data_IF_281027501509
#
_entry.id   IF_281027501509
#
_cell.length_a   1.000
_cell.length_b   1.000
_cell.length_c   1.000
_cell.angle_alpha   90.00
_cell.angle_beta   90.00
_cell.angle_gamma   90.00
#
_symmetry.space_group_name_H-M   'P 1'
#
loop_
_entity.id
_entity.type
_entity.pdbx_description
1 polymer ?
#
# COMPACT_ATOMS: atom_id res chain seq x y z
N UNK A 1 18.82 -7.51 8.95
CA UNK A 1 18.23 -6.57 7.12
C UNK A 1 17.94 -4.97 7.84
N UNK A 2 17.94 -4.08 7.79
CA UNK A 2 16.99 -2.86 8.29
C UNK A 2 15.58 -2.47 7.83
N UNK A 3 15.06 -1.50 8.73
CA UNK A 3 13.90 -1.43 8.04
C UNK A 3 14.00 -0.06 7.75
N UNK A 4 13.46 0.99 6.50
CA UNK A 4 13.25 1.96 5.96
C UNK A 4 11.91 2.27 6.38
N UNK A 5 11.97 3.53 7.16
CA UNK A 5 10.49 4.61 7.31
C UNK A 5 10.14 5.86 7.01
N UNK A 6 9.61 6.19 5.94
CA UNK A 6 9.38 7.77 6.27
C UNK A 6 8.24 8.24 6.97
N UNK A 7 8.45 8.80 7.78
CA UNK A 7 7.72 9.39 9.20
C UNK A 7 7.40 10.80 8.97
N UNK A 8 5.93 11.59 9.15
CA UNK A 8 5.12 12.45 9.20
C UNK A 8 4.80 12.87 10.81
N UNK A 9 4.69 11.75 11.59
CA UNK A 9 4.26 12.26 13.13
C UNK A 9 5.47 13.20 13.66
N UNK A 10 4.56 13.95 14.29
CA UNK A 10 5.17 15.14 15.06
C UNK A 10 6.40 14.34 16.34
N UNK A 11 7.16 15.11 16.52
CA UNK A 11 8.31 14.83 17.94
C UNK A 11 7.72 15.64 19.12
N UNK A 12 7.44 14.98 20.14
CA UNK A 12 7.73 15.76 21.33
C UNK A 12 7.95 15.32 22.38
N UNK A 13 8.98 15.84 23.46
CA UNK A 13 9.37 15.44 24.45
C UNK A 13 10.70 14.17 24.08
N UNK A 14 10.91 14.19 23.02
CA UNK A 14 11.66 12.97 22.46
C UNK A 14 11.34 11.98 21.95
N UNK A 15 9.58 12.18 21.44
CA UNK A 15 8.87 10.68 20.89
C UNK A 15 8.04 11.25 19.91
N UNK A 16 7.31 9.93 19.15
CA UNK A 16 6.43 10.43 18.17
C UNK A 16 5.43 10.44 18.37
N UNK A 17 4.64 11.68 18.23
CA UNK A 17 2.70 11.50 18.79
C UNK A 17 1.73 11.20 17.78
N UNK A 18 0.82 11.35 17.90
CA UNK A 18 -0.41 10.75 17.08
C UNK A 18 -0.14 12.25 16.07
N UNK A 19 -0.12 13.37 15.91
CA UNK A 19 0.16 14.38 15.58
C UNK A 19 1.03 14.59 14.17
N UNK A 20 0.34 15.13 12.97
CA UNK A 20 0.86 15.70 12.12
C UNK A 20 2.63 16.52 12.30
N UNK A 21 3.71 15.93 11.19
CA UNK A 21 4.99 17.02 11.55
C UNK A 21 5.84 16.80 10.42
N UNK A 22 6.82 17.50 10.28
CA UNK A 22 7.84 16.94 8.72
C UNK A 22 7.73 16.31 9.17
N UNK A 23 8.51 15.67 7.52
CA UNK A 23 8.87 14.49 6.96
C UNK A 23 10.15 14.08 7.65
N UNK A 24 10.50 12.70 8.24
CA UNK A 24 11.96 12.57 8.48
C UNK A 24 11.91 10.94 8.03
N UNK A 25 12.97 10.69 8.06
CA UNK A 25 13.77 9.08 7.14
C UNK A 25 14.16 8.44 8.08
N UNK A 26 13.92 7.44 8.69
CA UNK A 26 14.55 6.53 9.90
C UNK A 26 15.00 5.49 9.06
N UNK A 27 16.01 5.06 9.49
CA UNK A 27 16.52 3.32 9.52
C UNK A 27 16.76 2.91 10.58
N UNK A 28 15.89 1.93 11.01
CA UNK A 28 15.15 1.57 12.13
C UNK A 28 16.19 0.17 11.77
N UNK A 29 16.82 -0.49 13.42
CA UNK A 29 16.82 -1.60 13.30
C UNK A 29 16.12 -2.79 13.72
N UNK A 30 16.84 -3.85 12.60
CA UNK A 30 16.34 -5.20 13.09
C UNK A 30 15.35 -5.42 14.31
N UNK A 31 16.42 -5.09 15.23
CA UNK A 31 16.10 -5.78 16.27
C UNK A 31 14.87 -4.31 17.61
N UNK A 32 15.02 -3.31 17.12
CA UNK A 32 14.26 -2.23 17.34
C UNK A 32 12.67 -2.97 17.09
N UNK A 33 11.74 -2.59 19.07
CA UNK A 33 10.04 -2.53 18.48
C UNK A 33 9.42 -1.69 18.04
N UNK A 34 10.11 -0.37 18.07
CA UNK A 34 9.55 0.42 17.35
C UNK A 34 10.60 1.37 16.47
N UNK A 35 9.99 2.55 15.72
CA UNK A 35 10.73 3.54 15.03
C UNK A 35 10.89 4.68 16.26
N UNK A 36 11.66 5.09 16.15
CA UNK A 36 12.29 6.25 17.68
C UNK A 36 12.97 7.83 16.80
N UNK A 37 12.47 8.89 17.12
CA UNK A 37 13.28 9.51 16.67
C UNK A 37 14.78 9.85 16.76
N UNK A 38 15.61 9.31 17.75
CA UNK A 38 16.51 9.05 17.33
C UNK A 38 17.55 7.99 16.12
N UNK A 39 16.68 7.51 15.62
CA UNK A 39 16.27 6.32 14.49
C UNK A 39 16.45 7.42 13.19
N UNK A 40 16.22 8.63 13.33
CA UNK A 40 16.45 9.63 11.92
C UNK A 40 18.08 10.02 11.56
N UNK A 41 18.04 9.55 9.99
CA UNK A 41 19.13 9.73 8.85
C UNK A 41 19.26 10.91 7.90
N UNK A 42 20.34 11.23 7.51
CA UNK A 42 19.57 12.35 6.43
C UNK A 42 18.98 11.69 4.96
N UNK A 43 18.20 12.62 4.81
CA UNK A 43 17.97 12.30 3.61
C UNK A 43 18.58 11.27 2.36
N UNK A 44 19.06 12.19 1.52
CA UNK A 44 20.21 12.20 0.55
C UNK A 44 21.61 10.38 1.10
N UNK A 45 21.20 9.78 2.49
CA UNK A 45 21.98 8.98 2.58
C UNK A 45 20.92 7.91 2.17
N UNK A 46 20.02 8.19 3.19
CA UNK A 46 18.62 6.89 3.36
C UNK A 46 17.85 6.86 1.91
N UNK A 47 18.13 7.42 1.05
CA UNK A 47 17.41 7.50 -0.57
C UNK A 47 18.75 6.71 -1.20
N UNK A 48 19.84 7.20 -1.18
CA UNK A 48 20.80 6.06 -1.57
C UNK A 48 20.74 4.42 -1.05
N UNK A 49 20.92 4.42 0.37
CA UNK A 49 20.94 2.97 0.90
C UNK A 49 19.31 2.24 0.10
N UNK A 50 18.28 3.13 0.20
CA UNK A 50 16.90 2.26 -0.21
C UNK A 50 17.49 2.05 -1.97
N UNK A 51 17.55 2.72 -2.56
CA UNK A 51 17.85 2.39 -4.02
C UNK A 51 18.99 1.54 -4.06
N UNK A 52 20.47 1.14 -3.41
CA UNK A 52 20.89 0.49 -3.27
C UNK A 52 20.26 -1.07 -2.97
N UNK A 53 19.89 -0.79 -2.17
CA UNK A 53 18.70 -2.18 -1.44
C UNK A 53 17.46 -2.34 -2.71
N UNK A 54 16.78 -1.42 -3.21
CA UNK A 54 15.87 -1.42 -4.32
C UNK A 54 16.23 -2.23 -5.78
N UNK A 55 17.94 -2.10 -6.01
CA UNK A 55 18.48 -2.76 -7.10
C UNK A 55 18.82 -4.11 -7.17
N UNK A 56 18.62 -4.77 -7.56
CA UNK A 56 18.74 -6.32 -7.86
C UNK A 56 19.04 -7.42 -8.84
N UNK A 57 18.20 -7.09 -9.96
CA UNK A 57 18.01 -7.22 -11.41
C UNK A 57 18.77 -6.10 -12.53
N UNK A 58 18.75 -7.52 -13.31
CA UNK A 58 19.44 -6.88 -14.84
C UNK A 58 18.31 -7.14 -15.91
N UNK A 59 18.11 -5.32 -16.20
CA UNK A 59 17.21 -5.68 -17.88
C UNK A 59 17.80 -6.48 -19.00
N UNK A 60 17.01 -7.45 -19.52
CA UNK A 60 17.78 -8.03 -20.23
C UNK A 60 17.78 -7.38 -21.83
N UNK A 61 16.84 -6.75 -21.83
CA UNK A 61 16.87 -5.77 -23.18
C UNK A 61 17.48 -4.59 -23.30
N UNK A 62 17.54 -3.57 -22.12
CA UNK A 62 18.35 -2.33 -22.15
C UNK A 62 19.84 -2.92 -21.77
N UNK A 63 19.92 -3.84 -20.81
CA UNK A 63 21.25 -3.76 -19.93
C UNK A 63 21.54 -3.08 -18.97
N UNK A 64 20.34 -2.64 -18.72
CA UNK A 64 20.29 -1.85 -17.33
C UNK A 64 20.53 -2.29 -16.34
N UNK A 65 20.72 -2.09 -14.92
CA UNK A 65 20.59 -2.86 -13.30
C UNK A 65 18.82 -1.76 -13.29
N UNK A 66 18.53 -2.98 -13.47
CA UNK A 66 16.72 -2.35 -12.57
C UNK A 66 16.41 -3.21 -11.21
N UNK A 67 15.77 -2.60 -10.62
CA UNK A 67 14.53 -3.01 -9.68
C UNK A 67 13.43 -2.47 -8.93
N UNK A 68 12.87 -2.90 -7.78
CA UNK A 68 11.86 -2.88 -7.47
C UNK A 68 11.25 -1.67 -5.96
N UNK A 69 10.91 -1.03 -6.14
CA UNK A 69 10.28 -0.40 -4.90
C UNK A 69 8.90 -0.29 -4.10
N UNK A 70 8.98 -0.60 -3.29
CA UNK A 70 6.92 -0.82 -2.87
C UNK A 70 7.41 0.42 -1.51
N UNK A 71 6.14 1.29 -1.90
CA UNK A 71 6.27 2.38 -0.28
C UNK A 71 4.61 1.56 0.12
N UNK A 72 4.80 0.77 1.32
CA UNK A 72 3.55 0.65 2.15
C UNK A 72 3.18 1.26 3.43
N UNK A 73 1.81 1.96 2.83
CA UNK A 73 1.10 2.87 3.47
C UNK A 73 0.13 1.81 4.10
N UNK A 74 -0.04 2.17 5.39
CA UNK A 74 -0.75 1.39 6.49
C UNK A 74 -1.88 2.62 6.62
N UNK A 75 -3.00 1.50 7.54
CA UNK A 75 -4.39 1.51 7.91
C UNK A 75 -4.72 2.46 8.98
N UNK A 76 -5.71 2.81 9.52
CA UNK A 76 -6.44 3.81 10.69
C UNK A 76 -5.63 2.98 12.17
N UNK A 77 -5.34 3.46 13.21
CA UNK A 77 -5.47 3.40 14.19
C UNK A 77 -3.81 1.96 14.77
N UNK A 78 -2.83 2.82 14.18
CA UNK A 78 -1.39 2.43 14.40
C UNK A 78 -0.47 2.99 15.06
N UNK A 79 -0.28 2.54 16.73
CA UNK A 79 1.35 3.05 16.78
C UNK A 79 2.22 2.75 16.05
N UNK A 80 3.31 3.59 16.37
CA UNK A 80 4.90 3.49 15.43
C UNK A 80 5.20 1.93 15.58
N UNK A 81 5.03 0.95 16.47
CA UNK A 81 5.28 -0.57 16.95
C UNK A 81 4.38 -1.19 15.80
N UNK A 82 3.14 -0.89 15.83
CA UNK A 82 2.04 -1.60 14.94
C UNK A 82 2.36 -1.19 13.16
N UNK A 83 2.71 -0.52 12.81
CA UNK A 83 3.38 0.35 11.61
C UNK A 83 4.80 -0.69 11.30
N UNK A 84 5.23 -0.84 12.34
CA UNK A 84 6.66 -1.13 11.89
C UNK A 84 6.07 -2.94 11.84
N UNK A 85 5.63 -3.34 12.73
CA UNK A 85 5.53 -4.74 13.05
C UNK A 85 4.75 -5.30 11.16
N UNK A 86 3.82 -4.61 10.88
CA UNK A 86 2.82 -4.75 9.60
C UNK A 86 4.25 -4.64 8.49
N UNK A 87 5.00 -3.41 8.07
CA UNK A 87 5.73 -2.95 7.14
C UNK A 87 6.77 -4.83 7.13
N UNK A 88 7.70 -5.09 8.24
CA UNK A 88 8.14 -6.38 8.75
C UNK A 88 7.09 -7.68 8.12
N UNK A 89 6.18 -7.97 8.06
CA UNK A 89 5.28 -8.94 7.59
C UNK A 89 4.96 -8.74 6.14
N UNK A 90 4.73 -7.71 5.77
CA UNK A 90 4.86 -7.22 4.73
C UNK A 90 6.34 -7.38 3.73
N UNK A 91 7.61 -7.17 4.11
CA UNK A 91 8.67 -7.59 3.70
C UNK A 91 8.88 -8.60 4.40
N UNK A 92 9.13 -9.26 4.88
CA UNK A 92 9.39 -10.74 4.55
C UNK A 92 8.48 -11.69 4.27
N UNK A 93 7.21 -11.57 4.30
CA UNK A 93 5.90 -12.26 3.36
C UNK A 93 6.59 -12.26 1.71
N UNK A 94 6.93 -11.36 1.13
CA UNK A 94 7.14 -10.70 -0.05
C UNK A 94 8.43 -11.51 -0.60
N UNK A 95 9.37 -11.19 0.76
CA UNK A 95 10.71 -11.88 0.05
C UNK A 95 10.59 -13.56 0.24
N UNK A 96 9.84 -13.85 0.79
CA UNK A 96 9.45 -15.60 0.58
C UNK A 96 8.88 -16.13 -0.06
N UNK A 97 8.35 -15.07 -1.13
CA UNK A 97 7.88 -15.47 -2.65
C UNK A 97 8.62 -15.05 -3.68
N UNK A 98 10.18 -14.20 -3.54
CA UNK A 98 10.91 -14.48 -4.04
C UNK A 98 11.10 -12.47 -4.84
N UNK A 99 10.56 -11.51 -3.66
CA UNK A 99 10.97 -10.09 -4.25
C UNK A 99 12.21 -9.83 -3.48
N UNK A 100 12.51 -9.37 -4.59
CA UNK A 100 14.30 -8.81 -3.81
C UNK A 100 14.44 -7.25 -4.06
N UNK A 101 13.46 -6.56 -4.08
CA UNK A 101 13.30 -5.02 -3.80
C UNK A 101 13.47 -4.36 -2.56
N UNK A 102 12.90 -3.13 -2.67
CA UNK A 102 12.88 -2.97 -1.28
C UNK A 102 11.38 -2.53 -1.08
N UNK A 103 11.47 -2.73 0.21
CA UNK A 103 10.25 -2.12 0.71
C UNK A 103 10.32 -1.05 1.68
N UNK A 104 9.74 -0.22 1.47
CA UNK A 104 9.65 0.98 2.77
C UNK A 104 8.28 1.23 3.34
N UNK A 105 8.19 1.65 4.65
CA UNK A 105 7.26 2.36 5.31
C UNK A 105 6.53 3.35 5.03
N UNK A 106 5.69 4.33 5.04
CA UNK A 106 5.11 6.10 5.02
C UNK A 106 4.29 5.10 6.34
N UNK A 107 4.38 6.37 7.44
CA UNK A 107 4.21 6.42 8.80
C UNK A 107 3.59 7.60 8.83
N UNK A 108 2.16 7.49 8.74
CA UNK A 108 1.28 8.98 8.78
C UNK A 108 0.60 8.59 10.16
N UNK A 109 0.50 9.87 10.71
CA UNK A 109 -0.42 10.06 12.55
C UNK A 109 -1.83 9.79 12.43
N UNK A 110 -1.63 8.13 12.29
CA UNK A 110 -3.15 7.88 13.02
C UNK A 110 -3.24 7.39 14.33
N UNK A 111 -3.81 8.01 14.86
CA UNK A 111 -3.86 7.96 16.21
C UNK A 111 -4.75 6.54 17.08
N UNK A 112 -3.80 6.15 17.72
CA UNK A 112 -4.43 4.68 18.46
C UNK A 112 -5.47 5.07 18.99
N UNK A 113 -6.45 5.52 19.00
CA UNK A 113 -8.26 5.73 19.28
C UNK A 113 -9.02 5.88 18.41
N UNK A 114 -10.09 5.01 18.57
CA UNK A 114 -11.11 5.03 17.48
C UNK A 114 -12.27 6.15 17.60
N UNK A 115 -11.53 7.00 18.81
CA UNK A 115 -12.75 8.54 19.15
C UNK A 115 -12.20 9.41 17.97
N UNK A 116 -11.36 9.40 17.55
CA UNK A 116 -10.56 10.37 16.70
C UNK A 116 -10.25 10.14 14.95
N UNK A 117 -11.47 9.04 14.36
CA UNK A 117 -11.16 9.11 13.15
C UNK A 117 -11.18 10.20 12.34
N UNK A 118 -12.19 11.06 12.20
CA UNK A 118 -12.27 12.16 11.71
C UNK A 118 -11.69 13.28 11.50
N UNK A 119 -10.67 13.48 12.79
CA UNK A 119 -9.43 14.03 12.89
C UNK A 119 -8.13 13.17 12.41
N UNK A 120 -8.04 12.13 12.58
CA UNK A 120 -7.19 10.89 11.31
C UNK A 120 -7.32 11.45 9.63
N UNK A 121 -8.43 11.47 9.55
CA UNK A 121 -9.04 11.81 8.10
C UNK A 121 -8.18 13.44 7.94
N UNK A 122 -8.50 14.08 8.55
CA UNK A 122 -8.00 15.14 8.38
C UNK A 122 -6.60 15.59 8.34
N UNK A 123 -5.81 15.03 9.52
CA UNK A 123 -4.32 14.28 8.96
C UNK A 123 -3.62 13.65 8.18
N UNK A 124 -4.62 12.02 7.79
CA UNK A 124 -4.25 12.03 6.53
C UNK A 124 -4.17 12.71 5.59
N UNK A 125 -5.16 13.48 5.21
CA UNK A 125 -5.20 14.97 4.28
C UNK A 125 -4.25 15.81 3.97
N UNK A 126 -3.80 16.14 5.41
CA UNK A 126 -2.84 16.96 5.57
C UNK A 126 -1.13 16.22 5.71
N UNK A 127 -1.05 15.45 5.29
CA UNK A 127 0.39 14.47 5.11
C UNK A 127 0.00 13.98 4.40
N UNK A 128 -0.66 13.72 3.23
CA UNK A 128 -1.38 12.88 2.01
C UNK A 128 0.13 13.74 0.77
N UNK A 129 0.29 15.01 0.76
CA UNK A 129 0.80 15.63 0.42
C UNK A 129 2.78 15.63 0.56
N UNK A 130 2.86 15.21 1.35
CA UNK A 130 4.38 14.53 1.81
C UNK A 130 4.13 13.11 1.65
N UNK A 131 3.82 12.33 1.25
CA UNK A 131 3.69 10.99 0.80
C UNK A 131 4.28 11.38 -0.82
N UNK A 132 3.74 12.28 -1.67
CA UNK A 132 3.96 12.58 -3.18
C UNK A 132 5.41 13.30 -2.93
N UNK A 133 5.26 14.63 -2.22
CA UNK A 133 7.06 15.02 -2.28
C UNK A 133 7.71 14.50 -1.67
N UNK A 134 7.92 13.53 -0.78
CA UNK A 134 9.14 13.43 0.48
C UNK A 134 9.12 11.58 -0.13
N UNK A 135 8.37 10.87 -0.51
CA UNK A 135 8.69 9.77 -1.16
C UNK A 135 8.49 9.69 -2.53
N UNK A 136 7.45 9.82 -3.30
CA UNK A 136 7.19 9.15 -4.94
C UNK A 136 8.52 10.38 -5.51
N UNK A 137 8.21 12.07 -5.92
CA UNK A 137 8.97 12.89 -6.15
C UNK A 137 10.26 12.54 -6.04
N UNK A 138 10.95 11.75 -4.81
CA UNK A 138 12.26 12.13 -4.47
C UNK A 138 13.10 10.72 -4.99
N UNK A 139 11.84 9.72 -5.28
CA UNK A 139 12.41 8.60 -6.19
C UNK A 139 12.35 9.09 -7.68
N UNK A 140 11.61 9.87 -8.11
CA UNK A 140 11.12 9.84 -9.41
C UNK A 140 12.34 10.86 -9.96
N UNK A 141 12.67 11.66 -8.82
CA UNK A 141 13.49 12.00 -9.49
C UNK A 141 15.29 11.63 -9.32
N UNK A 142 15.34 10.57 -8.63
CA UNK A 142 16.45 9.77 -8.54
C UNK A 142 16.57 8.45 -9.48
N UNK A 143 15.53 8.41 -9.99
CA UNK A 143 15.73 7.42 -11.56
C UNK A 143 16.68 7.94 -12.41
N UNK A 144 17.73 7.34 -12.94
CA UNK A 144 18.66 7.95 -13.67
C UNK A 144 18.21 6.92 -14.79
N UNK A 145 18.72 7.30 -15.74
CA UNK A 145 18.89 6.49 -17.71
C UNK A 145 19.48 5.74 -17.13
N UNK A 146 20.44 5.25 -16.53
CA UNK A 146 20.83 4.25 -16.46
C UNK A 146 20.67 3.15 -14.68
N UNK A 147 19.63 3.24 -14.47
CA UNK A 147 19.12 2.73 -13.44
C UNK A 147 17.84 2.27 -13.87
N UNK A 148 17.14 1.70 -13.77
CA UNK A 148 15.34 1.36 -14.15
C UNK A 148 14.30 0.74 -12.45
N UNK A 149 14.06 2.23 -11.75
CA UNK A 149 13.49 1.31 -10.41
C UNK A 149 12.14 2.02 -10.93
N UNK A 150 11.48 0.61 -10.87
CA UNK A 150 9.86 0.50 -10.94
C UNK A 150 9.31 0.95 -9.23
N UNK A 151 8.27 2.03 -9.07
CA UNK A 151 7.96 2.44 -8.09
C UNK A 151 6.41 1.87 -7.82
N UNK A 152 6.01 1.27 -6.44
CA UNK A 152 5.01 0.54 -6.19
C UNK A 152 4.46 0.78 -4.90
N UNK A 153 3.02 0.92 -4.83
CA UNK A 153 2.33 1.43 -3.59
C UNK A 153 1.38 0.28 -3.30
N UNK A 154 1.35 -0.02 -1.89
CA UNK A 154 0.96 -1.25 -1.05
C UNK A 154 -0.09 -0.48 -0.43
N UNK A 155 -0.91 -0.12 -0.12
CA UNK A 155 -1.99 0.45 0.99
C UNK A 155 -3.26 0.12 1.56
N UNK A 156 -3.34 -0.56 2.69
CA UNK A 156 -4.31 -0.69 3.49
C UNK A 156 -5.21 0.02 4.21
N UNK A 157 -6.63 -0.58 4.08
CA UNK A 157 -7.40 0.86 4.91
C UNK A 157 -7.42 1.74 4.71
N UNK A 158 -7.54 2.95 5.62
CA UNK A 158 -6.94 4.02 5.42
C UNK A 158 -5.67 4.56 4.55
N UNK A 159 -5.01 4.00 4.19
CA UNK A 159 -4.06 4.11 4.16
C UNK A 159 -4.29 4.15 1.98
N UNK A 160 -5.51 3.61 1.43
CA UNK A 160 -5.25 3.91 0.70
C UNK A 160 -6.59 4.81 0.20
N UNK A 161 -7.22 5.59 1.43
CA UNK A 161 -7.30 6.92 1.36
C UNK A 161 -5.80 8.24 1.23
N UNK A 162 -5.50 7.92 1.67
CA UNK A 162 -4.15 8.71 2.26
C UNK A 162 -3.58 8.81 0.68
N UNK A 163 -3.24 7.48 0.08
CA UNK A 163 -2.80 7.88 -2.14
C UNK A 163 -3.31 8.29 -2.23
N UNK A 164 -4.75 8.35 -1.93
CA UNK A 164 -6.01 8.69 -3.20
C UNK A 164 -5.63 10.63 -3.22
N UNK A 165 -5.38 11.07 -1.78
CA UNK A 165 -5.68 12.34 -1.84
C UNK A 165 -4.14 13.08 -2.33
N UNK A 166 -3.24 11.55 -1.80
CA UNK A 166 -1.72 12.21 -2.10
C UNK A 166 -1.14 12.53 -3.69
N UNK A 167 -2.54 11.50 -4.56
CA UNK A 167 -2.53 11.69 -6.02
C UNK A 167 -2.82 12.91 -6.42
N UNK A 168 -4.30 13.03 -5.82
CA UNK A 168 -4.91 14.36 -6.40
C UNK A 168 -3.99 15.68 -5.93
N UNK A 169 -3.09 15.38 -4.85
CA UNK A 169 -2.56 16.42 -4.65
C UNK A 169 -1.27 16.61 -5.62
N UNK A 170 -1.03 15.67 -6.13
CA UNK A 170 0.21 15.53 -7.05
C UNK A 170 -0.18 16.73 -8.62
N UNK A 171 -1.80 15.96 -9.04
CA UNK A 171 -1.96 17.24 -10.47
C UNK A 171 -1.93 18.56 -10.04
N UNK A 172 -2.05 19.15 -8.95
CA UNK A 172 -2.21 20.17 -8.31
C UNK A 172 -0.90 21.29 -8.66
N UNK A 173 0.41 20.57 -8.83
CA UNK A 173 1.89 20.71 -8.61
C UNK A 173 2.37 20.81 -9.69
N UNK A 174 3.04 21.63 -10.02
CA UNK A 174 2.81 22.26 -11.45
C UNK A 174 4.69 21.35 -11.80
N UNK A 175 5.40 21.29 -10.69
CA UNK A 175 6.44 20.91 -10.79
C UNK A 175 6.46 19.09 -10.73
N UNK A 176 5.95 18.85 -10.36
CA UNK A 176 5.16 17.32 -11.01
C UNK A 176 4.31 16.58 -12.02
N UNK A 177 3.49 17.90 -12.51
CA UNK A 177 2.56 17.97 -13.40
C UNK A 177 3.43 18.00 -14.62
N UNK A 178 4.70 18.71 -14.69
CA UNK A 178 5.39 18.87 -15.76
C UNK A 178 6.65 17.39 -15.88
N UNK A 179 6.60 16.54 -14.88
CA UNK A 179 7.48 15.40 -15.43
C UNK A 179 5.80 14.44 -15.37
N UNK A 180 6.55 13.58 -16.85
CA UNK A 180 5.58 12.06 -16.58
C UNK A 180 6.33 11.32 -15.66
N UNK A 181 5.15 11.06 -14.47
CA UNK A 181 6.04 10.30 -13.52
C UNK A 181 4.71 9.28 -13.82
N UNK A 182 5.14 7.71 -13.20
CA UNK A 182 3.68 7.01 -13.28
C UNK A 182 3.97 5.77 -11.79
N UNK A 183 3.07 5.45 -10.86
CA UNK A 183 3.65 4.38 -10.18
C UNK A 183 3.49 2.73 -10.90
N UNK A 184 4.36 2.30 -10.90
CA UNK A 184 4.18 0.77 -11.77
C UNK A 184 2.63 -0.07 -11.24
N UNK A 185 2.79 -0.18 -9.64
CA UNK A 185 1.47 -1.07 -9.13
C UNK A 185 0.71 -0.42 -8.07
N UNK A 186 -0.23 -0.21 -8.26
CA UNK A 186 -0.90 0.50 -6.87
C UNK A 186 -1.74 -0.65 -6.34
N UNK A 187 -1.72 -1.38 -4.87
CA UNK A 187 -2.50 -2.17 -4.44
C UNK A 187 -3.19 -2.17 -3.45
N UNK A 188 -4.48 -2.03 -3.44
CA UNK A 188 -5.18 -1.99 -2.20
C UNK A 188 -5.61 -3.08 -1.77
N UNK A 189 -5.80 -2.70 -0.14
CA UNK A 189 -6.30 -4.23 0.44
C UNK A 189 -7.10 -3.59 1.67
N UNK A 190 -8.14 -4.33 2.06
CA UNK A 190 -8.97 -3.42 2.91
C UNK A 190 -9.51 -2.11 2.66
N UNK A 191 -9.10 -1.78 1.56
CA UNK A 191 -9.28 -0.36 1.09
C UNK A 191 -10.71 0.55 1.77
N UNK A 192 -10.34 1.65 2.56
CA UNK A 192 -11.33 2.37 3.14
C UNK A 192 -11.58 3.36 2.41
N UNK A 193 -12.00 3.30 1.25
CA UNK A 193 -12.21 4.38 0.28
C UNK A 193 -13.92 4.14 0.18
N UNK A 194 -14.69 4.69 -0.52
CA UNK A 194 -16.08 5.19 -0.94
C UNK A 194 -16.22 4.15 -2.46
N UNK A 195 -16.20 2.79 -2.90
CA UNK A 195 -16.59 1.99 -3.65
C UNK A 195 -17.25 2.82 -5.01
N UNK A 196 -18.29 3.36 -5.23
CA UNK A 196 -18.26 4.38 -6.25
C UNK A 196 -17.40 5.93 -6.49
N UNK A 197 -16.90 5.97 -5.32
CA UNK A 197 -15.38 7.35 -5.90
C UNK A 197 -14.46 6.51 -6.55
N UNK A 198 -14.38 5.37 -7.17
CA UNK A 198 -14.01 4.58 -7.95
C UNK A 198 -14.50 4.25 -9.15
N UNK A 199 -15.26 5.05 -9.48
CA UNK A 199 -15.84 4.91 -11.36
C UNK A 199 -15.21 5.78 -11.76
N UNK A 200 -14.63 5.00 -13.25
CA UNK A 200 -14.31 6.15 -13.79
C UNK A 200 -14.99 6.97 -14.72
N UNK A 201 -14.07 8.27 -14.45
CA UNK A 201 -14.29 10.07 -14.92
C UNK A 201 -15.16 10.81 -13.24
N UNK A 202 -14.45 9.72 -12.17
CA UNK A 202 -14.77 10.14 -10.75
C UNK A 202 -13.45 10.81 -10.42
N UNK A 203 -13.81 12.37 -9.96
CA UNK A 203 -12.71 13.61 -9.75
C UNK A 203 -12.04 12.45 -8.86
N UNK A 204 -12.41 12.19 -7.60
CA UNK A 204 -11.44 11.33 -6.58
C UNK A 204 -10.71 10.43 -6.96
N UNK A 205 -10.61 9.70 -8.04
CA UNK A 205 -9.70 8.64 -8.29
C UNK A 205 -8.94 8.86 -9.90
N UNK A 206 -9.69 9.79 -10.38
CA UNK A 206 -8.98 10.20 -11.46
C UNK A 206 -7.26 10.65 -11.82
N UNK A 207 -6.75 11.17 -10.60
CA UNK A 207 -5.62 11.66 -10.63
C UNK A 207 -4.82 10.20 -10.10
N UNK A 208 -5.45 9.23 -9.06
CA UNK A 208 -4.68 8.30 -9.13
C UNK A 208 -4.82 7.03 -10.61
N UNK A 209 -5.69 7.16 -11.03
CA UNK A 209 -5.82 6.27 -12.40
C UNK A 209 -4.59 7.08 -13.58
N UNK A 210 -4.64 8.07 -13.00
CA UNK A 210 -3.49 8.83 -14.83
C UNK A 210 -2.19 8.53 -13.88
N UNK A 211 -1.59 8.70 -12.43
CA UNK A 211 -0.36 8.00 -12.43
C UNK A 211 -0.75 6.47 -12.18
N UNK A 212 -1.08 5.75 -12.20
CA UNK A 212 -0.60 4.39 -11.95
C UNK A 212 -0.89 3.72 -13.53
N UNK A 213 0.14 3.00 -13.54
CA UNK A 213 0.24 1.68 -14.64
C UNK A 213 -1.18 0.83 -14.61
N UNK A 214 -1.39 0.60 -13.36
CA UNK A 214 -2.51 -0.54 -12.64
C UNK A 214 -2.45 -0.46 -11.42
N UNK A 215 -3.80 -0.39 -11.35
CA UNK A 215 -4.57 -0.78 -9.67
C UNK A 215 -4.92 -2.11 -9.51
N UNK A 216 -5.10 -2.35 -8.38
CA UNK A 216 -5.73 -3.73 -8.38
C UNK A 216 -5.99 -3.45 -6.54
N UNK A 217 -7.24 -3.56 -6.72
CA UNK A 217 -7.93 -4.20 -5.40
C UNK A 217 -8.56 -5.35 -4.68
N UNK A 218 -8.16 -5.76 -3.62
CA UNK A 218 -8.61 -7.25 -2.85
C UNK A 218 -8.88 -6.44 -2.28
N UNK A 219 -10.49 -6.99 -2.32
CA UNK A 219 -11.84 -6.74 -1.52
C UNK A 219 -12.19 -8.22 -0.45
N UNK A 220 -12.55 -8.56 0.70
CA UNK A 220 -13.31 -9.54 1.19
C UNK A 220 -14.68 -8.97 1.77
N UNK A 221 -15.64 -9.65 1.25
CA UNK A 221 -16.82 -9.36 1.88
C UNK A 221 -17.40 -9.74 3.34
N UNK A 222 -16.02 -10.49 3.93
CA UNK A 222 -15.74 -10.76 5.30
C UNK A 222 -15.49 -9.63 6.13
N UNK A 223 -14.91 -8.75 5.56
CA UNK A 223 -14.34 -7.46 6.52
C UNK A 223 -15.06 -6.80 7.08
N UNK A 224 -15.50 -6.97 8.26
CA UNK A 224 -16.23 -5.92 9.59
C UNK A 224 -15.63 -5.25 9.71
N UNK A 225 -14.58 -4.55 9.83
CA UNK A 225 -13.69 -3.00 9.75
C UNK A 225 -14.99 -2.12 9.08
N UNK A 226 -14.95 -2.68 8.09
CA UNK A 226 -15.46 -1.66 6.66
C UNK A 226 -16.87 -2.06 6.30
N UNK A 227 -17.99 -2.86 7.52
CA UNK A 227 -19.32 -2.94 7.67
C UNK A 227 -19.54 -1.42 7.73
N UNK A 228 -21.10 -1.11 7.00
CA UNK A 228 -21.51 0.23 7.39
C UNK A 228 -22.21 0.83 8.47
N UNK A 229 -21.63 -0.15 9.93
CA UNK A 229 -22.21 0.28 11.48
C UNK A 229 -21.16 0.37 12.17
N UNK A 230 -21.19 1.16 12.78
CA UNK A 230 -21.12 1.56 14.02
C UNK A 230 -19.69 2.76 14.70
N UNK A 231 -19.01 2.86 13.72
CA UNK A 231 -18.20 4.40 13.77
C UNK A 231 -17.56 5.28 13.38
N UNK A 232 -17.84 5.08 11.58
CA UNK A 232 -18.04 5.92 10.67
C UNK A 232 -19.35 6.84 10.26
N UNK A 233 -19.32 7.63 11.32
CA UNK A 233 -20.43 9.13 10.86
C UNK A 233 -20.29 9.80 9.55
N UNK A 234 -19.00 9.65 9.18
CA UNK A 234 -18.83 10.00 7.75
C UNK A 234 -18.80 9.31 6.62
N UNK A 235 -20.11 8.71 6.15
CA UNK A 235 -20.36 8.34 4.80
C UNK A 235 -21.03 6.99 5.18
N UNK A 236 -21.91 6.96 4.63
CA UNK A 236 -22.97 5.61 4.85
C UNK A 236 -22.80 4.33 3.14
N UNK A 237 -21.12 5.06 2.99
CA UNK A 237 -21.14 4.55 1.34
C UNK A 237 -20.47 3.61 1.62
N UNK A 238 -20.81 2.38 0.81
CA UNK A 238 -19.85 0.88 0.96
C UNK A 238 -18.63 0.62 0.22
N UNK A 239 -17.55 0.36 1.00
CA UNK A 239 -16.26 0.83 0.62
C UNK A 239 -15.57 -0.31 -0.09
N UNK A 240 -14.34 -0.18 -0.73
CA UNK A 240 -14.02 -0.74 -1.60
C UNK A 240 -13.18 -2.20 -0.98
N UNK A 241 -12.59 -2.27 -0.08
CA UNK A 241 -12.05 -3.14 0.37
C UNK A 241 -13.17 -4.24 1.15
N UNK A 242 -14.48 -3.75 0.95
CA UNK A 242 -15.78 -4.80 1.34
C UNK A 242 -16.54 -5.13 0.40
N UNK A 243 -16.99 -4.32 -0.61
CA UNK A 243 -17.48 -5.10 -1.98
C UNK A 243 -17.25 -4.67 -3.14
N UNK A 244 -15.58 -4.34 -3.32
CA UNK A 244 -15.13 -4.65 -4.66
C UNK A 244 -15.17 -3.09 -5.21
N UNK A 245 -14.76 -2.86 -6.31
CA UNK A 245 -14.96 -2.12 -7.14
C UNK A 245 -16.02 -1.70 -7.68
N UNK A 246 -16.96 -0.54 -8.78
CA UNK A 246 -18.05 -0.56 -9.41
C UNK A 246 -17.85 -1.22 -10.69
N UNK A 247 -18.58 -1.87 -11.44
CA UNK A 247 -19.01 -1.90 -12.53
C UNK A 247 -18.03 -1.38 -13.45
N UNK A 248 -18.11 0.10 -13.48
CA UNK A 248 -17.63 1.16 -14.49
C UNK A 248 -16.78 1.70 -13.91
N UNK A 249 -15.32 1.18 -13.06
CA UNK A 249 -14.04 1.29 -12.94
C UNK A 249 -13.64 1.05 -14.14
N UNK A 250 -12.37 1.64 -14.44
CA UNK A 250 -11.88 1.93 -15.49
C UNK A 250 -10.66 0.61 -15.96
N UNK A 251 -10.58 0.66 -17.17
CA UNK A 251 -10.00 -0.93 -17.46
C UNK A 251 -8.36 -1.46 -17.13
N UNK A 252 -7.77 -0.26 -16.69
CA UNK A 252 -6.44 -0.46 -15.47
C UNK A 252 -7.07 -0.93 -13.87
N UNK A 253 -7.79 -0.54 -13.29
CA UNK A 253 -7.98 -0.99 -12.19
C UNK A 253 -8.54 -2.50 -12.12
N UNK A 254 -8.18 -3.35 -11.67
CA UNK A 254 -8.46 -4.38 -11.65
C UNK A 254 -8.94 -4.95 -10.07
N UNK A 255 -10.23 -5.92 -10.03
CA UNK A 255 -10.40 -6.29 -8.80
C UNK A 255 -10.32 -7.45 -8.49
N UNK A 256 -9.96 -8.05 -7.04
CA UNK A 256 -9.81 -9.36 -6.92
C UNK A 256 -10.78 -9.39 -5.41
N UNK A 257 -11.75 -10.58 -5.98
CA UNK A 257 -12.62 -10.87 -4.31
C UNK A 257 -11.41 -12.28 -3.76
N UNK A 258 -11.01 -11.51 -2.42
CA UNK A 258 -10.24 -12.77 -1.75
C UNK A 258 -11.47 -13.19 -0.96
N UNK A 259 -12.99 -13.24 -0.30
CA UNK A 259 -13.84 -13.84 0.05
C UNK A 259 -13.58 -15.37 0.28
N UNK A 260 -13.60 -15.97 -0.93
CA UNK A 260 -13.38 -17.59 -0.75
C UNK A 260 -12.24 -18.11 -0.26
N UNK A 261 -10.83 -17.61 0.01
CA UNK A 261 -9.79 -17.70 0.39
C UNK A 261 -9.85 -17.66 1.56
N UNK A 262 -10.15 -15.92 2.02
CA UNK A 262 -10.53 -15.97 3.45
C UNK A 262 -11.58 -16.58 4.40
N UNK A 263 -12.33 -17.38 3.70
CA UNK A 263 -13.61 -18.50 4.01
C UNK A 263 -12.68 -19.94 4.64
N UNK A 264 -11.64 -20.11 3.49
CA UNK A 264 -10.84 -21.17 3.72
C UNK A 264 -9.93 -21.10 4.50
N UNK A 265 -9.85 -20.19 5.15
CA UNK A 265 -8.27 -20.01 6.49
C UNK A 265 -8.74 -19.22 6.88
N UNK A 266 -10.05 -18.93 7.72
CA UNK A 266 -10.84 -17.86 8.80
C UNK A 266 -10.56 -18.96 9.87
N UNK A 267 -10.44 -20.02 10.36
CA UNK A 267 -10.23 -20.74 10.93
C UNK A 267 -8.97 -20.61 11.70
N UNK A 268 -7.75 -20.41 10.96
CA UNK A 268 -6.47 -20.19 11.19
C UNK A 268 -6.37 -18.50 11.84
N UNK A 269 -7.31 -17.81 11.96
CA UNK A 269 -7.34 -16.16 12.93
C UNK A 269 -8.72 -16.48 13.82
N UNK A 270 -9.10 -17.91 14.24
CA UNK A 270 -10.10 -17.76 15.37
C UNK A 270 -9.09 -16.84 16.30
N UNK A 271 -9.81 -16.07 17.39
CA UNK A 271 -9.92 -14.86 18.03
C UNK A 271 -9.50 -13.53 18.28
N UNK A 272 -9.01 -13.58 16.70
CA UNK A 272 -9.26 -12.14 16.23
C UNK A 272 -10.39 -11.99 15.62
N UNK A 273 -10.70 -11.04 16.09
CA UNK A 273 -12.39 -9.96 15.78
C UNK A 273 -12.14 -9.32 14.41
N UNK A 274 -11.31 -8.58 14.43
CA UNK A 274 -10.89 -8.10 13.16
C UNK A 274 -10.23 -8.90 11.81
N UNK A 275 -10.14 -10.62 11.93
CA UNK A 275 -9.16 -11.40 11.14
C UNK A 275 -9.59 -10.64 9.44
N UNK A 276 -10.55 -10.50 9.34
CA UNK A 276 -11.48 -10.13 7.82
C UNK A 276 -10.52 -8.99 7.08
N UNK A 277 -10.24 -8.47 8.13
CA UNK A 277 -9.53 -6.87 7.48
C UNK A 277 -7.91 -7.07 7.70
N UNK A 278 -7.41 -7.69 8.30
CA UNK A 278 -5.97 -7.79 8.34
C UNK A 278 -5.23 -9.48 8.39
N UNK A 279 -6.12 -10.24 7.84
CA UNK A 279 -5.23 -11.66 7.57
C UNK A 279 -4.44 -11.23 6.41
N UNK A 280 -4.33 -10.87 5.25
CA UNK A 280 -3.40 -10.25 4.41
C UNK A 280 -1.86 -10.36 4.47
N UNK A 281 -1.69 -9.83 5.75
CA UNK A 281 -0.36 -9.79 6.38
C UNK A 281 0.37 -11.07 6.43
N UNK A 282 -0.35 -11.94 6.47
CA UNK A 282 0.22 -13.76 7.15
C UNK A 282 -0.11 -14.72 6.08
N UNK A 283 -1.14 -14.19 5.40
CA UNK A 283 -1.83 -15.17 4.08
C UNK A 283 -0.40 -15.71 2.75
N UNK A 284 -0.11 -16.48 2.93
CA UNK A 284 0.67 -16.98 2.13
C UNK A 284 0.43 -16.85 0.36
N UNK A 285 -1.14 -17.02 0.31
CA UNK A 285 -1.38 -16.65 -1.17
C UNK A 285 -1.70 -15.30 -1.56
N UNK A 286 -1.95 -14.89 -0.55
CA UNK A 286 -2.28 -13.08 -1.06
C UNK A 286 -0.54 -12.57 -0.85
N UNK A 287 0.09 -12.78 -0.11
CA UNK A 287 1.52 -12.31 -0.29
C UNK A 287 1.76 -13.14 -1.60
N UNK A 288 1.92 -14.15 -2.64
CA UNK A 288 2.20 -14.63 -4.20
C UNK A 288 1.45 -13.59 -4.73
N UNK A 289 0.14 -13.51 -4.86
CA UNK A 289 -0.35 -12.74 -5.48
C UNK A 289 -0.19 -11.33 -5.73
N UNK A 290 -0.30 -10.72 -4.53
CA UNK A 290 0.76 -9.32 -4.42
C UNK A 290 2.18 -9.44 -5.10
N UNK A 291 3.11 -10.09 -4.69
CA UNK A 291 4.64 -9.98 -4.75
C UNK A 291 4.17 -10.41 -6.90
N UNK A 292 3.12 -11.26 -7.33
CA UNK A 292 3.24 -11.39 -8.68
C UNK A 292 2.25 -10.60 -9.55
N UNK A 293 1.76 -9.72 -8.93
CA UNK A 293 0.87 -8.38 -9.48
C UNK A 293 2.00 -7.23 -9.33
N UNK A 294 3.42 -7.05 -8.74
CA UNK A 294 4.03 -6.03 -8.52
C UNK A 294 5.06 -6.52 -9.13
N UNK A 295 5.70 -7.29 -9.67
CA UNK A 295 6.43 -7.89 -11.05
C UNK A 295 5.82 -7.54 -12.28
N UNK A 296 4.85 -8.26 -12.18
CA UNK A 296 3.83 -7.86 -13.40
C UNK A 296 3.90 -8.44 -14.90
N UNK A 297 4.91 -9.35 -14.66
CA UNK A 297 5.36 -10.52 -15.50
C UNK A 297 4.78 -11.04 -16.35
N UNK A 298 3.41 -11.81 -15.31
CA UNK A 298 2.26 -12.26 -15.94
C UNK A 298 1.01 -11.09 -16.24
N UNK A 299 -0.12 -11.86 -17.24
CA UNK A 299 -1.06 -11.07 -17.12
C UNK A 299 -1.91 -11.23 -15.77
N UNK A 300 -2.85 -9.93 -15.74
CA UNK A 300 -3.93 -9.57 -14.48
C UNK A 300 -4.81 -10.77 -14.79
N UNK A 301 -4.99 -12.15 -15.43
CA UNK A 301 -6.12 -12.87 -15.38
C UNK A 301 -5.48 -13.99 -15.82
N UNK A 302 -4.08 -14.53 -15.58
CA UNK A 302 -3.02 -15.21 -15.49
C UNK A 302 -2.31 -15.94 -14.68
N UNK A 303 -2.95 -15.02 -13.58
CA UNK A 303 -1.54 -15.24 -11.77
C UNK A 303 -2.08 -16.46 -11.37
N UNK A 304 -1.12 -17.63 -10.93
CA UNK A 304 -1.54 -18.85 -10.61
C UNK A 304 -2.20 -18.71 -9.26
N UNK A 305 -2.47 -17.98 -8.84
CA UNK A 305 -3.32 -17.37 -7.23
C UNK A 305 -4.53 -17.34 -7.81
N UNK A 306 -4.58 -16.76 -9.17
CA UNK A 306 -6.52 -16.09 -9.23
C UNK A 306 -7.06 -17.54 -10.01
N UNK A 307 -8.32 -17.06 -9.93
CA UNK A 307 -10.09 -17.95 -10.83
C UNK A 307 -10.36 -17.28 -11.46
N UNK A 308 -10.71 -17.29 -12.68
CA UNK A 308 -11.70 -16.45 -13.26
C UNK A 308 -12.91 -16.69 -12.85
N UNK A 309 -13.69 -16.60 -12.06
CA UNK A 309 -15.39 -16.42 -11.76
C UNK A 309 -16.07 -16.23 -13.40
N UNK A 310 -16.32 -17.80 -14.00
CA UNK A 310 -17.31 -17.80 -14.86
C UNK A 310 -18.40 -17.14 -14.96
N UNK A 311 -19.37 -16.90 -13.51
CA UNK A 311 -20.39 -16.02 -13.52
C UNK A 311 -19.77 -14.06 -13.45
N UNK A 312 -19.69 -13.34 -14.35
CA UNK A 312 -19.55 -11.84 -14.40
C UNK A 312 -17.77 -11.36 -14.56
N UNK A 313 -17.14 -12.67 -14.70
CA UNK A 313 -15.37 -12.12 -14.86
C UNK A 313 -14.58 -11.66 -13.66
N UNK A 314 -15.39 -11.70 -12.58
CA UNK A 314 -14.80 -11.20 -11.49
C UNK A 314 -13.08 -12.12 -11.51
N UNK A 315 -12.15 -11.38 -10.96
CA UNK A 315 -10.69 -12.34 -10.34
C UNK A 315 -10.90 -12.27 -8.97
N UNK A 316 -10.66 -13.66 -9.02
CA UNK A 316 -11.13 -14.34 -7.61
C UNK A 316 -9.99 -14.81 -6.61
N UNK A 317 -9.25 -14.53 -5.81
CA UNK A 317 -7.86 -15.13 -4.72
C UNK A 317 -8.41 -16.40 -4.71
N UNK A 318 -7.08 -17.49 -4.93
CA UNK A 318 -7.36 -19.07 -5.01
C UNK A 318 -7.91 -19.58 -3.46
N UNK A 319 -9.29 -20.11 -3.16
CA UNK A 319 -9.30 -20.45 -1.68
C UNK A 319 -8.05 -21.70 -1.26
N UNK A 320 -7.72 -22.51 -2.09
CA UNK A 320 -6.80 -23.54 -1.91
C UNK A 320 -5.58 -22.85 -2.72
N UNK A 321 -4.25 -22.76 -2.07
CA UNK A 321 -3.09 -22.72 -2.70
C UNK A 321 -2.79 -23.62 -3.90
N UNK A 322 -2.35 -23.04 -5.06
CA UNK A 322 -1.75 -23.87 -6.11
C UNK A 322 -0.93 -24.96 -5.03
N UNK A 323 -0.44 -26.24 -5.86
CA UNK A 323 -0.03 -27.11 -5.15
C UNK A 323 1.89 -25.99 -5.77
N UNK A 324 2.93 -27.38 -5.37
CA UNK A 324 3.99 -26.61 -5.58
C UNK A 324 4.16 -27.15 -7.12
N UNK A 325 4.24 -26.45 -8.31
CA UNK A 325 4.05 -27.05 -9.73
C UNK A 325 5.94 -27.80 -9.80
#
# INVERSE_FOLDING_TARGET
>A
MQDYVITVRKVSRGEFTSEPGPARFLTVPQGAAAPLPGHQVRKSDWLRDVLDGATGRMNIETHQPMGDLVIYVHGYNHSPETMLTRLRHLRTGLAAQGFSGAVIGYDWPSADSALNYIEDRWDAKQTANLLVREGIESFVRLQRPDCEINLHILAHSMGSYVVREAFDYADDRRSLASVSWSVSQVLLFGADISAGSMEDGNPKASSLYRHCNRLTNYYNHFDNVLSLSNIKRVGVAPRAGRVGLPPQSPRKAVDVDCSARFAAVAEQYRGDEFAGHRWYFTDQTFLRDAYETIMGDTDRHSLSTRDLEQAGGVLALRAVPAGPG
#
